data_IF_590115808808
#
_entry.id   IF_590115808808
#
_cell.length_a   1.000
_cell.length_b   1.000
_cell.length_c   1.000
_cell.angle_alpha   90.00
_cell.angle_beta   90.00
_cell.angle_gamma   90.00
#
_symmetry.space_group_name_H-M   'P 1'
#
loop_
_entity.id
_entity.type
_entity.pdbx_description
1 polymer ?
#
# COMPACT_ATOMS: atom_id res chain seq x y z
N UNK A 1 -7.08 2.91 -8.96
CA UNK A 1 -6.76 2.79 -10.37
C UNK A 1 -7.06 2.22 -11.53
N UNK A 2 -7.85 2.77 -12.12
CA UNK A 2 -8.83 2.39 -12.97
C UNK A 2 -7.86 1.00 -14.08
N UNK A 3 -8.38 0.01 -14.04
CA UNK A 3 -8.32 -1.42 -14.82
C UNK A 3 -6.66 -2.74 -14.28
N UNK A 4 -6.27 -1.59 -13.07
CA UNK A 4 -5.00 -2.01 -12.31
C UNK A 4 -3.47 -2.15 -12.84
N UNK A 5 -3.40 -1.16 -14.23
CA UNK A 5 -1.88 -0.62 -14.50
C UNK A 5 -2.06 1.03 -14.05
N UNK A 6 -0.28 1.21 -13.58
CA UNK A 6 -0.28 2.64 -13.22
C UNK A 6 0.03 3.34 -14.67
N UNK A 7 -0.48 4.72 -15.12
CA UNK A 7 -0.15 5.25 -16.03
C UNK A 7 1.03 6.10 -15.54
N UNK A 8 1.62 6.65 -16.35
CA UNK A 8 2.36 7.99 -16.07
C UNK A 8 2.58 9.08 -17.22
N UNK A 9 2.51 10.05 -17.40
CA UNK A 9 2.53 11.58 -17.61
C UNK A 9 4.31 11.43 -17.93
N UNK A 10 4.78 11.32 -19.28
CA UNK A 10 6.54 11.35 -19.47
C UNK A 10 6.30 12.97 -19.99
N UNK A 11 7.49 13.39 -19.23
CA UNK A 11 8.10 14.66 -19.99
C UNK A 11 9.45 14.34 -20.26
N UNK A 12 10.07 14.60 -21.51
CA UNK A 12 11.32 14.27 -22.80
C UNK A 12 11.76 16.11 -22.45
N UNK A 13 13.01 16.55 -21.27
CA UNK A 13 13.52 18.22 -21.05
C UNK A 13 14.72 17.95 -21.93
N UNK A 14 14.95 18.79 -23.01
CA UNK A 14 16.07 19.34 -23.62
C UNK A 14 16.15 21.10 -23.57
N UNK A 15 17.38 21.56 -24.18
CA UNK A 15 17.79 22.87 -23.97
C UNK A 15 18.12 22.83 -25.60
N UNK A 16 17.88 24.18 -26.21
CA UNK A 16 17.85 24.64 -27.53
C UNK A 16 19.74 24.38 -27.66
N UNK A 17 20.51 24.58 -26.95
CA UNK A 17 22.02 24.58 -27.31
C UNK A 17 22.46 23.29 -27.44
N UNK A 18 22.22 22.27 -27.04
CA UNK A 18 22.64 21.01 -27.38
C UNK A 18 22.06 19.83 -27.93
N UNK A 19 22.12 18.84 -28.52
CA UNK A 19 21.75 17.89 -29.29
C UNK A 19 20.76 17.16 -28.93
N UNK A 20 19.54 18.09 -29.58
CA UNK A 20 18.19 17.80 -29.34
C UNK A 20 17.95 15.72 -30.17
N UNK A 21 18.75 15.75 -30.77
CA UNK A 21 18.74 14.18 -31.82
C UNK A 21 18.73 13.01 -30.37
N UNK A 22 19.33 13.60 -29.27
CA UNK A 22 19.61 12.74 -28.23
C UNK A 22 18.28 12.52 -27.55
N UNK A 23 17.03 13.25 -27.53
CA UNK A 23 15.84 13.13 -27.01
C UNK A 23 14.97 11.91 -27.74
N UNK A 24 15.31 11.71 -29.17
CA UNK A 24 14.21 10.95 -30.13
C UNK A 24 14.80 9.33 -29.17
N UNK A 25 16.52 8.93 -29.51
CA UNK A 25 16.59 7.82 -28.36
C UNK A 25 16.00 7.75 -27.49
N UNK A 26 16.36 8.73 -26.11
CA UNK A 26 16.04 8.17 -25.33
C UNK A 26 14.57 8.26 -24.55
N UNK A 27 13.75 9.00 -25.77
CA UNK A 27 11.95 9.07 -25.60
C UNK A 27 11.94 7.54 -26.25
N UNK A 28 12.41 7.36 -27.19
CA UNK A 28 12.15 5.66 -27.72
C UNK A 28 12.46 4.32 -26.74
N UNK A 29 13.12 4.64 -26.39
CA UNK A 29 13.96 3.32 -25.14
C UNK A 29 13.10 3.60 -23.17
N UNK A 30 12.91 4.48 -23.32
CA UNK A 30 11.94 5.12 -22.04
C UNK A 30 10.26 5.06 -21.98
N UNK A 31 9.85 4.95 -23.61
CA UNK A 31 8.65 4.33 -23.76
C UNK A 31 8.98 2.70 -24.13
N UNK A 32 9.64 2.39 -24.60
CA UNK A 32 9.86 0.47 -24.58
C UNK A 32 10.04 -0.16 -23.32
N UNK A 33 10.71 0.94 -22.58
CA UNK A 33 10.71 0.34 -21.01
C UNK A 33 9.37 0.33 -20.13
N UNK A 34 8.62 1.14 -20.22
CA UNK A 34 7.18 1.44 -19.92
C UNK A 34 6.65 0.38 -20.43
N UNK A 35 6.39 0.12 -21.69
CA UNK A 35 5.49 -1.10 -22.26
C UNK A 35 6.32 -2.35 -21.57
N UNK A 36 7.36 -2.67 -21.88
CA UNK A 36 7.85 -3.99 -21.25
C UNK A 36 7.41 -4.00 -19.37
N UNK A 37 7.18 -3.14 -19.53
CA UNK A 37 7.08 -3.20 -17.76
C UNK A 37 5.21 -3.22 -17.39
N UNK A 38 4.71 -3.49 -18.96
CA UNK A 38 3.04 -3.22 -18.87
C UNK A 38 2.27 -1.83 -18.05
N UNK A 39 3.31 -0.77 -18.21
CA UNK A 39 2.87 0.54 -17.96
C UNK A 39 2.24 1.44 -19.19
N UNK A 40 1.27 1.94 -18.81
CA UNK A 40 0.53 2.93 -19.59
C UNK A 40 1.17 4.20 -18.94
N UNK A 41 1.00 5.43 -20.25
CA UNK A 41 1.51 6.47 -20.60
C UNK A 41 1.15 7.81 -21.56
N UNK A 42 0.62 8.60 -20.63
CA UNK A 42 0.92 10.21 -21.53
C UNK A 42 1.60 11.33 -21.75
N UNK A 43 2.08 11.17 -23.07
CA UNK A 43 3.58 12.01 -23.72
C UNK A 43 2.39 12.67 -25.00
N UNK A 44 2.95 14.31 -25.34
CA UNK A 44 2.93 14.52 -26.07
C UNK A 44 3.03 13.86 -27.50
N UNK A 45 2.52 13.79 -28.70
CA UNK A 45 3.14 13.38 -30.30
C UNK A 45 4.47 14.37 -30.42
N UNK A 46 5.51 12.89 -31.35
CA UNK A 46 6.41 13.48 -31.73
C UNK A 46 6.95 14.69 -32.37
N UNK A 47 5.75 15.22 -33.29
CA UNK A 47 5.70 16.28 -33.93
C UNK A 47 5.07 17.48 -33.24
N UNK A 48 4.30 17.28 -31.74
CA UNK A 48 4.37 18.25 -31.00
C UNK A 48 4.92 19.36 -30.93
N UNK A 49 6.14 19.32 -31.14
CA UNK A 49 7.08 20.16 -30.61
C UNK A 49 8.51 20.62 -31.97
N UNK A 50 8.99 21.09 -32.17
CA UNK A 50 10.52 21.59 -33.29
C UNK A 50 10.99 20.26 -33.37
N UNK A 51 11.66 20.12 -32.07
CA UNK A 51 12.65 18.99 -32.05
C UNK A 51 12.51 17.27 -32.80
N UNK A 52 11.12 17.20 -32.76
CA UNK A 52 10.54 16.41 -33.59
C UNK A 52 10.52 14.88 -32.83
N UNK A 53 10.61 14.87 -31.03
CA UNK A 53 10.66 14.12 -29.93
C UNK A 53 9.64 14.62 -28.92
N UNK A 54 8.52 15.27 -28.99
CA UNK A 54 7.89 15.77 -27.74
C UNK A 54 8.65 16.64 -26.78
N UNK A 55 10.28 16.72 -26.73
CA UNK A 55 11.00 17.79 -25.93
C UNK A 55 10.45 18.70 -25.71
N UNK A 56 10.40 19.18 -24.48
CA UNK A 56 10.57 20.31 -23.79
C UNK A 56 11.78 21.11 -23.97
N UNK A 57 11.85 22.08 -24.84
CA UNK A 57 12.47 23.26 -24.90
C UNK A 57 12.21 25.26 -24.44
N UNK A 58 10.70 24.80 -24.89
CA UNK A 58 10.60 26.56 -24.37
C UNK A 58 9.48 26.31 -23.49
N UNK A 59 9.19 27.40 -22.94
CA UNK A 59 7.61 27.60 -22.19
C UNK A 59 6.48 27.26 -22.64
N UNK A 60 6.32 27.71 -23.76
CA UNK A 60 5.44 26.83 -25.15
C UNK A 60 5.24 25.52 -25.01
N UNK A 61 5.83 24.42 -24.94
CA UNK A 61 6.13 23.66 -25.20
C UNK A 61 5.60 23.13 -23.89
N UNK A 62 6.09 23.29 -22.46
CA UNK A 62 6.05 23.16 -21.23
C UNK A 62 4.25 23.01 -21.11
N UNK A 63 3.71 24.16 -22.04
CA UNK A 63 2.17 24.45 -21.70
C UNK A 63 1.42 23.36 -22.39
N UNK A 64 1.70 23.32 -23.30
CA UNK A 64 1.10 21.68 -24.11
C UNK A 64 0.80 20.65 -23.67
N UNK A 65 2.69 19.94 -22.82
CA UNK A 65 2.19 19.24 -22.04
C UNK A 65 1.35 19.45 -21.03
N UNK A 66 1.26 20.60 -20.23
CA UNK A 66 0.51 20.80 -18.61
C UNK A 66 -1.33 21.05 -19.38
N UNK A 67 -1.69 21.45 -20.67
CA UNK A 67 -2.74 20.76 -21.47
C UNK A 67 -3.40 19.17 -21.21
N UNK A 68 -2.23 18.40 -22.00
CA UNK A 68 -2.48 17.38 -22.57
C UNK A 68 -2.56 16.74 -20.57
N UNK A 69 -1.95 16.87 -19.99
CA UNK A 69 -2.00 16.41 -18.88
C UNK A 69 -3.03 16.42 -17.87
N UNK A 70 -3.74 17.51 -18.06
CA UNK A 70 -5.03 18.14 -17.45
C UNK A 70 -6.41 17.31 -18.19
N UNK A 71 -6.27 16.96 -19.20
CA UNK A 71 -6.85 16.22 -20.23
C UNK A 71 -7.18 15.12 -19.41
N UNK A 72 -6.08 14.14 -19.09
CA UNK A 72 -5.74 13.12 -18.64
C UNK A 72 -5.37 12.71 -17.30
N UNK A 73 -5.96 13.36 -16.50
CA UNK A 73 -5.72 14.08 -14.62
C UNK A 73 -6.00 12.81 -14.38
N UNK A 74 -7.20 12.59 -14.67
CA UNK A 74 -7.97 10.73 -13.90
C UNK A 74 -6.98 10.04 -14.28
N UNK A 75 -6.31 9.96 -14.91
CA UNK A 75 -5.33 8.97 -15.41
C UNK A 75 -4.07 8.78 -15.38
N UNK A 76 -3.31 9.62 -15.07
CA UNK A 76 -2.32 10.22 -14.87
C UNK A 76 -1.64 9.69 -13.15
N UNK A 77 -1.35 8.86 -13.15
CA UNK A 77 -0.75 8.02 -11.19
C UNK A 77 0.51 8.93 -10.89
N UNK A 78 1.74 8.90 -11.78
CA UNK A 78 2.80 10.07 -11.69
C UNK A 78 3.49 10.81 -12.79
N UNK A 79 4.51 11.28 -12.81
CA UNK A 79 4.89 12.02 -13.48
C UNK A 79 6.40 11.34 -13.31
N UNK A 80 7.04 11.01 -14.92
CA UNK A 80 8.78 11.01 -15.34
C UNK A 80 8.94 11.93 -16.08
N UNK A 81 10.00 12.52 -15.60
CA UNK A 81 10.93 13.46 -16.02
C UNK A 81 12.25 12.97 -16.54
N UNK A 82 12.88 12.87 -18.15
CA UNK A 82 13.97 12.26 -18.40
C UNK A 82 14.83 13.06 -19.46
N UNK A 83 15.91 13.46 -18.87
CA UNK A 83 17.06 14.39 -19.14
C UNK A 83 17.86 13.95 -19.96
N UNK A 84 17.72 13.50 -21.68
CA UNK A 84 18.86 13.26 -22.64
C UNK A 84 19.86 14.23 -22.39
N UNK A 85 19.63 14.92 -21.79
CA UNK A 85 20.83 16.78 -22.18
C UNK A 85 19.87 17.31 -20.68
N UNK A 86 20.84 18.77 -20.70
CA UNK A 86 20.61 20.06 -19.79
C UNK A 86 19.20 20.55 -19.50
N UNK A 87 18.50 20.50 -20.17
CA UNK A 87 16.97 20.51 -20.18
C UNK A 87 16.74 21.93 -20.11
N UNK A 88 15.69 22.02 -20.26
CA UNK A 88 15.14 23.49 -19.75
C UNK A 88 14.22 23.52 -18.63
N UNK A 89 14.73 23.59 -17.83
CA UNK A 89 13.98 23.64 -16.50
C UNK A 89 12.50 24.61 -16.40
N UNK A 90 12.04 25.97 -16.52
CA UNK A 90 10.94 26.60 -16.67
C UNK A 90 10.23 26.22 -17.27
N UNK A 91 9.92 25.38 -19.28
CA UNK A 91 9.41 24.95 -19.71
C UNK A 91 8.86 23.00 -19.07
N UNK A 92 9.64 22.53 -18.47
CA UNK A 92 9.37 21.56 -17.41
C UNK A 92 8.93 21.61 -15.98
N UNK A 93 8.96 22.92 -15.12
CA UNK A 93 8.10 23.59 -14.12
C UNK A 93 6.79 23.35 -14.70
N UNK A 94 6.65 24.33 -15.48
CA UNK A 94 4.98 25.33 -15.83
C UNK A 94 4.70 23.73 -16.56
N UNK A 95 5.11 22.60 -17.50
CA UNK A 95 4.57 21.29 -17.42
C UNK A 95 3.92 20.51 -16.31
N UNK A 96 4.37 20.84 -15.44
CA UNK A 96 4.09 19.95 -14.48
C UNK A 96 3.36 20.83 -13.06
N UNK A 97 3.39 22.29 -12.70
CA UNK A 97 2.56 22.97 -11.78
C UNK A 97 1.53 23.52 -13.11
N UNK A 98 1.36 23.52 -13.78
CA UNK A 98 0.16 24.41 -14.12
C UNK A 98 -0.81 23.42 -14.87
N UNK A 99 -0.26 21.86 -14.83
CA UNK A 99 -1.22 20.55 -14.55
C UNK A 99 -1.60 20.57 -13.62
N UNK A 100 -1.45 20.79 -12.78
CA UNK A 100 -2.09 20.66 -11.22
C UNK A 100 -2.81 18.94 -10.76
N UNK A 101 -1.77 17.89 -10.94
CA UNK A 101 -2.36 17.20 -10.91
C UNK A 101 -1.97 16.35 -9.31
N UNK A 102 -0.64 16.96 -8.62
CA UNK A 102 -0.51 16.60 -7.51
C UNK A 102 -0.35 15.24 -7.27
N UNK A 103 0.24 14.64 -8.29
CA UNK A 103 1.10 13.12 -7.90
C UNK A 103 2.45 13.41 -8.22
N UNK A 104 2.64 12.20 -7.51
CA UNK A 104 4.21 11.92 -7.48
C UNK A 104 5.08 12.31 -8.71
N UNK A 105 6.72 12.58 -8.80
CA UNK A 105 7.14 12.81 -9.95
C UNK A 105 8.42 12.50 -10.06
N UNK A 106 9.22 11.90 -10.74
CA UNK A 106 10.19 10.96 -10.66
C UNK A 106 11.07 12.03 -11.77
N UNK A 107 12.71 12.19 -11.66
CA UNK A 107 13.26 12.55 -12.08
C UNK A 107 14.83 11.66 -12.24
N UNK A 108 14.78 11.80 -13.54
CA UNK A 108 16.21 10.93 -14.18
C UNK A 108 16.68 11.36 -14.99
N UNK A 109 18.22 11.68 -15.25
CA UNK A 109 19.02 11.90 -16.53
C UNK A 109 19.75 11.01 -16.61
N UNK A 110 20.42 10.97 -17.77
CA UNK A 110 21.72 10.59 -18.71
C UNK A 110 22.91 11.02 -18.10
N UNK A 111 23.52 9.78 -18.23
CA UNK A 111 25.02 9.85 -18.25
C UNK A 111 25.47 10.08 -19.58
N UNK A 112 27.18 11.03 -19.27
CA UNK A 112 27.76 11.06 -20.52
C UNK A 112 28.86 10.29 -20.53
N UNK A 113 29.27 9.82 -21.76
CA UNK A 113 30.17 8.71 -22.19
C UNK A 113 31.46 9.37 -22.01
N UNK A 114 32.44 9.15 -21.65
CA UNK A 114 33.85 9.02 -21.53
C UNK A 114 34.38 9.88 -22.63
N UNK A 115 34.02 9.60 -24.30
CA UNK A 115 34.66 9.76 -24.97
C UNK A 115 33.83 10.36 -25.97
N UNK A 116 33.07 10.95 -25.79
CA UNK A 116 31.72 11.59 -25.95
C UNK A 116 31.54 13.00 -25.94
N UNK A 117 32.75 14.22 -25.70
CA UNK A 117 32.88 15.70 -25.14
C UNK A 117 32.55 16.62 -25.84
N UNK A 118 32.43 16.25 -26.67
CA UNK A 118 32.00 17.16 -28.09
C UNK A 118 30.87 17.86 -27.60
N UNK A 119 30.91 19.35 -28.37
CA UNK A 119 28.92 20.17 -28.09
C UNK A 119 27.94 19.01 -29.09
N UNK A 120 28.49 18.25 -30.21
CA UNK A 120 27.21 17.13 -30.47
C UNK A 120 26.88 16.11 -29.97
N UNK A 121 27.64 15.55 -29.27
CA UNK A 121 27.54 14.26 -28.55
C UNK A 121 27.35 14.37 -26.48
N UNK A 122 27.68 15.54 -25.95
CA UNK A 122 28.10 15.93 -24.79
C UNK A 122 26.37 16.11 -24.05
N UNK A 123 26.06 15.32 -22.95
CA UNK A 123 24.66 15.80 -22.56
C UNK A 123 24.13 16.58 -21.19
N UNK A 124 25.74 17.11 -20.67
CA UNK A 124 25.03 17.92 -18.93
C UNK A 124 24.32 17.60 -18.22
N UNK A 125 23.50 16.40 -18.57
CA UNK A 125 22.15 16.54 -18.11
C UNK A 125 22.06 16.32 -16.51
N UNK A 126 23.29 15.50 -15.87
CA UNK A 126 23.47 15.91 -14.26
C UNK A 126 23.55 17.47 -13.82
N UNK A 127 23.83 18.16 -14.21
CA UNK A 127 23.45 19.68 -14.05
C UNK A 127 21.84 19.87 -14.62
N UNK A 128 21.39 19.61 -15.57
CA UNK A 128 20.04 19.86 -16.01
C UNK A 128 18.94 19.32 -14.65
N UNK A 129 19.55 18.16 -14.25
CA UNK A 129 19.11 17.26 -13.01
C UNK A 129 18.94 18.00 -11.65
N UNK A 130 19.94 18.87 -11.22
CA UNK A 130 20.18 19.57 -10.28
C UNK A 130 19.37 20.54 -10.22
N UNK A 131 19.55 21.43 -11.34
CA UNK A 131 18.67 22.49 -12.17
C UNK A 131 17.02 22.51 -12.02
N UNK A 132 16.35 21.06 -12.80
CA UNK A 132 14.91 21.15 -12.25
C UNK A 132 14.87 20.25 -10.91
N UNK A 133 15.61 19.66 -10.36
CA UNK A 133 14.91 19.46 -8.86
C UNK A 133 14.91 21.03 -8.10
N UNK A 134 15.97 21.82 -8.20
CA UNK A 134 16.22 23.25 -7.52
C UNK A 134 14.71 23.77 -7.69
N UNK A 135 14.34 23.84 -8.92
CA UNK A 135 13.33 24.56 -9.51
C UNK A 135 11.54 23.87 -8.76
N UNK A 136 11.46 22.19 -8.69
CA UNK A 136 11.04 21.40 -8.03
C UNK A 136 10.61 21.57 -6.83
N UNK A 137 11.64 22.15 -5.98
CA UNK A 137 11.74 22.43 -4.08
C UNK A 137 11.44 23.57 -3.94
N UNK A 138 11.46 24.63 -5.60
CA UNK A 138 11.47 26.52 -5.17
C UNK A 138 9.89 26.07 -5.40
N UNK A 139 9.42 25.09 -5.94
CA UNK A 139 7.65 25.38 -6.22
C UNK A 139 7.18 24.72 -5.19
N UNK A 140 7.50 24.21 -4.23
CA UNK A 140 6.96 23.05 -3.47
C UNK A 140 6.38 21.86 -3.55
N UNK A 141 6.95 21.53 -4.73
CA UNK A 141 6.36 20.13 -5.57
C UNK A 141 7.42 18.93 -5.11
N UNK A 142 7.21 17.64 -4.62
CA UNK A 142 8.16 16.81 -4.08
C UNK A 142 8.54 15.84 -5.07
N UNK A 143 9.60 15.38 -5.46
CA UNK A 143 9.97 14.66 -6.48
C UNK A 143 10.38 13.24 -5.58
N UNK A 144 10.66 12.17 -6.12
CA UNK A 144 12.21 11.19 -6.17
C UNK A 144 12.67 11.12 -7.11
N UNK A 145 14.21 11.34 -6.83
CA UNK A 145 15.24 11.11 -7.13
C UNK A 145 15.17 9.01 -7.52
N UNK A 146 16.92 9.37 -8.45
CA UNK A 146 16.92 7.67 -9.10
C UNK A 146 18.03 7.07 -8.46
N UNK A 147 17.74 5.90 -7.86
CA UNK A 147 19.36 5.00 -6.94
C UNK A 147 20.54 5.94 -7.46
N UNK A 148 20.88 5.75 -9.21
CA UNK A 148 22.13 6.68 -9.11
C UNK A 148 21.57 8.16 -9.49
N UNK A 149 22.42 9.04 -9.63
CA UNK A 149 22.25 10.24 -9.76
C UNK A 149 22.29 10.56 -11.78
N UNK A 150 22.67 9.94 -12.21
CA UNK A 150 22.87 9.44 -13.93
C UNK A 150 22.97 7.66 -13.88
N UNK A 151 22.24 7.78 -14.80
CA UNK A 151 22.64 6.44 -15.37
C UNK A 151 22.23 6.44 -17.33
N UNK A 152 22.59 5.90 -18.06
CA UNK A 152 22.39 5.29 -19.45
C UNK A 152 20.76 5.23 -19.31
N UNK A 153 20.22 5.41 -20.05
CA UNK A 153 18.53 4.97 -20.34
C UNK A 153 18.05 3.44 -21.00
N UNK A 154 19.66 2.55 -21.25
CA UNK A 154 19.34 1.73 -21.47
C UNK A 154 20.30 0.78 -20.46
N UNK A 155 20.50 1.24 -19.13
CA UNK A 155 20.73 0.69 -17.88
C UNK A 155 19.72 -0.36 -17.20
N UNK A 156 19.60 -1.53 -16.78
CA UNK A 156 18.27 -2.05 -16.48
C UNK A 156 17.94 -1.38 -14.88
N UNK A 157 18.32 -0.31 -14.13
CA UNK A 157 18.22 0.12 -13.17
C UNK A 157 17.24 1.20 -13.39
N UNK A 158 17.20 1.80 -14.56
CA UNK A 158 16.08 2.09 -14.95
C UNK A 158 15.09 1.48 -14.79
N UNK A 159 14.42 0.19 -14.90
CA UNK A 159 13.66 -0.38 -15.31
C UNK A 159 13.27 -0.47 -13.20
N UNK A 160 14.03 -0.91 -12.38
CA UNK A 160 13.55 -0.88 -11.07
C UNK A 160 13.02 0.01 -10.17
N UNK A 161 13.98 1.69 -10.93
CA UNK A 161 13.46 2.93 -10.57
C UNK A 161 11.79 2.97 -11.08
N UNK A 162 11.86 2.60 -12.40
CA UNK A 162 10.48 2.67 -12.68
C UNK A 162 9.17 2.05 -11.40
N UNK A 163 9.46 1.17 -11.65
CA UNK A 163 8.94 -0.49 -10.49
C UNK A 163 8.23 0.37 -9.03
N UNK A 164 9.53 0.60 -8.74
CA UNK A 164 9.81 1.22 -7.42
C UNK A 164 9.32 2.64 -7.23
N UNK A 165 9.03 3.66 -8.06
CA UNK A 165 8.57 4.59 -8.40
C UNK A 165 6.69 4.25 -8.81
N UNK A 166 6.24 3.02 -9.44
CA UNK A 166 4.79 3.12 -9.74
C UNK A 166 4.11 2.74 -8.26
N UNK A 167 5.36 1.89 -7.51
CA UNK A 167 4.59 1.41 -6.19
C UNK A 167 4.52 2.57 -4.98
N UNK A 168 5.30 3.24 -5.04
CA UNK A 168 5.31 4.91 -4.19
C UNK A 168 4.08 5.49 -5.07
N UNK A 169 4.00 5.12 -6.34
CA UNK A 169 2.81 6.46 -6.65
C UNK A 169 1.06 5.07 -6.23
N UNK A 170 1.39 4.16 -6.45
CA UNK A 170 0.40 3.35 -5.80
C UNK A 170 -0.08 3.75 -4.12
N UNK A 171 0.72 3.26 -3.37
CA UNK A 171 1.05 4.35 -1.68
C UNK A 171 0.19 5.57 -1.71
N UNK A 172 1.15 6.74 -2.25
CA UNK A 172 0.67 8.00 -2.17
C UNK A 172 -1.19 8.28 -2.46
N UNK A 173 -1.34 7.43 -4.14
CA UNK A 173 -2.47 8.12 -4.34
C UNK A 173 -3.54 7.57 -3.52
N UNK A 174 -3.23 5.78 -3.60
CA UNK A 174 -4.29 4.68 -2.68
C UNK A 174 -4.23 5.73 -1.84
N UNK A 175 -3.51 6.04 -0.29
CA UNK A 175 -3.60 6.55 0.92
C UNK A 175 -4.68 7.88 0.29
N UNK A 176 -4.35 8.88 -0.39
CA UNK A 176 -5.16 9.83 -0.58
C UNK A 176 -6.58 9.91 -0.91
N UNK A 177 -6.64 8.84 -1.56
CA UNK A 177 -8.27 8.91 -1.82
C UNK A 177 -9.05 7.66 -1.32
N UNK A 178 -8.56 7.36 -0.24
CA UNK A 178 -8.59 5.79 0.54
C UNK A 178 -10.49 6.24 1.42
N UNK A 179 -10.93 4.95 0.84
CA UNK A 179 -12.31 4.88 1.26
C UNK A 179 -12.18 3.97 2.52
N UNK A 180 -11.83 4.58 3.89
CA UNK A 180 -12.03 3.05 4.92
C UNK A 180 -12.92 2.32 5.34
N UNK A 181 -13.93 1.61 5.32
CA UNK A 181 -14.82 0.64 5.93
C UNK A 181 -14.57 0.46 7.35
N UNK A 182 -15.78 1.07 8.22
CA UNK A 182 -15.87 0.44 9.34
C UNK A 182 -16.83 0.00 9.36
N UNK A 183 -16.93 -1.20 10.30
CA UNK A 183 -18.11 -1.98 10.52
C UNK A 183 -18.22 -2.50 11.94
N UNK A 184 -19.02 -1.46 12.38
CA UNK A 184 -19.53 -1.47 13.61
C UNK A 184 -18.20 -0.71 15.04
N UNK A 185 -18.28 -1.14 16.16
CA UNK A 185 -17.39 -0.37 16.78
C UNK A 185 -16.62 -0.53 17.57
N UNK A 186 -15.49 -0.51 18.19
CA UNK A 186 -14.51 -1.06 18.73
C UNK A 186 -14.73 -1.56 20.50
N UNK A 187 -13.83 -2.76 20.24
CA UNK A 187 -14.61 -3.52 21.80
C UNK A 187 -13.99 -2.70 23.48
N UNK A 188 -15.41 -2.83 24.07
CA UNK A 188 -15.35 -1.89 25.51
C UNK A 188 -13.51 -2.16 26.35
N UNK A 189 -12.91 -1.50 26.67
CA UNK A 189 -11.45 -1.27 27.12
C UNK A 189 -10.59 -1.33 25.92
N UNK A 190 -10.68 -1.22 24.58
CA UNK A 190 -9.96 -0.93 23.37
C UNK A 190 -9.41 0.30 22.90
N UNK A 191 -8.79 1.17 24.09
CA UNK A 191 -8.86 2.86 23.68
C UNK A 191 -7.55 2.64 23.06
N UNK A 192 -6.55 1.52 22.80
CA UNK A 192 -5.45 1.77 22.01
C UNK A 192 -5.72 1.73 20.42
N UNK A 193 -7.17 1.06 20.18
CA UNK A 193 -8.11 1.11 18.89
C UNK A 193 -8.28 2.59 18.19
N UNK A 194 -8.36 3.61 19.05
CA UNK A 194 -8.78 4.85 19.18
C UNK A 194 -8.12 5.51 17.93
N UNK A 195 -8.42 6.15 16.74
CA UNK A 195 -8.20 7.57 15.80
C UNK A 195 -9.31 7.96 15.53
N UNK A 196 -8.52 9.43 15.03
CA UNK A 196 -9.11 10.62 14.68
C UNK A 196 -9.53 10.65 13.61
N UNK A 197 -10.52 10.08 12.74
CA UNK A 197 -11.49 10.35 11.73
C UNK A 197 -10.78 11.77 11.10
N UNK A 198 -10.80 13.02 12.01
CA UNK A 198 -10.40 14.40 11.53
C UNK A 198 -9.48 14.58 10.97
N UNK A 199 -7.85 13.91 11.80
CA UNK A 199 -6.81 13.40 11.01
C UNK A 199 -7.30 12.61 9.99
N UNK A 200 -7.36 11.83 9.47
CA UNK A 200 -7.42 10.69 8.54
C UNK A 200 -7.92 11.66 7.30
N UNK A 201 -9.50 12.18 7.81
CA UNK A 201 -9.62 12.76 6.75
C UNK A 201 -9.38 14.09 5.97
N UNK A 202 -8.11 14.75 6.61
CA UNK A 202 -7.13 15.95 6.42
C UNK A 202 -6.24 14.92 5.27
N UNK A 203 -5.74 13.92 5.49
CA UNK A 203 -4.68 13.18 4.73
C UNK A 203 -5.47 12.89 3.54
N UNK A 204 -6.96 12.70 3.07
CA UNK A 204 -7.39 12.56 1.92
C UNK A 204 -8.01 10.76 2.39
N UNK A 205 -8.30 10.36 3.52
CA UNK A 205 -8.57 8.87 4.16
C UNK A 205 -10.31 9.14 4.61
N UNK A 206 -11.18 8.77 4.04
CA UNK A 206 -12.35 9.08 4.10
C UNK A 206 -13.02 7.61 5.27
N UNK A 207 -13.26 8.25 6.48
CA UNK A 207 -14.32 6.55 6.79
C UNK A 207 -15.76 6.57 6.60
N UNK A 208 -16.42 5.24 6.12
CA UNK A 208 -17.34 5.02 5.84
C UNK A 208 -17.61 4.02 6.83
N UNK A 209 -18.78 4.41 7.88
CA UNK A 209 -19.20 3.53 8.76
C UNK A 209 -20.33 3.26 8.60
N UNK A 210 -20.68 1.75 9.51
CA UNK A 210 -21.65 1.28 9.13
C UNK A 210 -21.79 0.35 10.59
N UNK A 211 -23.16 0.66 10.93
CA UNK A 211 -23.85 0.29 12.00
C UNK A 211 -23.88 -1.91 12.32
N UNK A 212 -22.91 -2.54 12.97
CA UNK A 212 -23.08 -3.57 12.61
C UNK A 212 -24.29 -4.80 12.74
N UNK A 213 -25.93 -3.69 13.39
CA UNK A 213 -26.47 -4.64 12.90
C UNK A 213 -27.47 -4.52 11.65
N UNK A 214 -26.61 -3.21 10.76
CA UNK A 214 -27.29 -3.61 8.99
C UNK A 214 -26.45 -4.33 8.71
N UNK A 215 -25.09 -5.16 8.78
CA UNK A 215 -24.74 -6.08 8.39
C UNK A 215 -25.37 -7.49 8.87
N UNK A 216 -25.83 -7.66 9.53
CA UNK A 216 -26.05 -8.30 10.51
C UNK A 216 -27.87 -8.83 9.93
N UNK A 217 -28.44 -8.08 10.07
CA UNK A 217 -29.53 -8.10 9.34
C UNK A 217 -29.58 -8.41 7.65
N UNK A 218 -28.74 -7.41 6.48
CA UNK A 218 -28.47 -8.11 5.65
C UNK A 218 -27.92 -8.93 5.55
N UNK A 219 -26.79 -10.01 5.90
CA UNK A 219 -26.58 -11.25 6.91
C UNK A 219 -28.15 -12.49 6.63
N UNK A 220 -28.71 -12.19 7.51
CA UNK A 220 -30.11 -13.00 7.55
C UNK A 220 -31.17 -13.16 6.72
N UNK A 221 -31.10 -11.97 5.57
CA UNK A 221 -31.88 -11.94 4.03
C UNK A 221 -31.21 -12.61 3.42
N UNK A 222 -30.40 -13.29 3.39
CA UNK A 222 -29.54 -13.84 2.46
C UNK A 222 -30.43 -15.10 2.76
N UNK A 223 -30.96 -15.69 1.33
CA UNK A 223 -31.73 -17.01 1.53
C UNK A 223 -30.27 -18.16 0.94
N UNK A 224 -30.83 -19.83 1.44
CA UNK A 224 -29.73 -20.80 1.32
C UNK A 224 -29.77 -20.91 -0.53
N UNK A 225 -30.15 -20.73 -1.05
CA UNK A 225 -30.45 -20.86 -2.63
C UNK A 225 -29.83 -19.78 -3.34
N UNK A 226 -29.23 -19.13 -2.52
CA UNK A 226 -28.95 -17.49 -3.14
C UNK A 226 -27.83 -17.81 -3.99
N UNK A 227 -27.08 -17.69 -4.93
CA UNK A 227 -26.06 -17.76 -5.69
C UNK A 227 -24.58 -17.55 -4.91
N UNK A 228 -25.01 -16.04 -4.68
CA UNK A 228 -23.57 -16.09 -3.52
C UNK A 228 -23.13 -16.45 -2.49
N UNK A 229 -24.03 -17.03 -1.78
CA UNK A 229 -24.31 -17.68 -0.49
C UNK A 229 -23.71 -19.16 -0.75
N UNK A 230 -23.94 -19.79 -1.93
CA UNK A 230 -23.77 -20.61 -2.29
C UNK A 230 -21.85 -21.01 -2.58
N UNK A 231 -21.33 -20.03 -3.31
CA UNK A 231 -20.17 -19.71 -4.04
C UNK A 231 -19.41 -19.57 -2.52
N UNK A 232 -19.93 -18.78 -1.75
CA UNK A 232 -18.72 -18.81 -0.40
C UNK A 232 -19.07 -19.56 0.34
N UNK A 233 -19.82 -20.67 0.12
CA UNK A 233 -19.82 -21.70 1.21
C UNK A 233 -18.29 -22.60 0.38
N UNK A 234 -18.55 -22.80 -0.62
CA UNK A 234 -17.51 -23.45 -1.36
C UNK A 234 -16.30 -22.60 -1.28
N UNK A 235 -15.89 -21.37 -1.93
CA UNK A 235 -14.89 -20.45 -0.98
C UNK A 235 -14.58 -20.95 0.29
N UNK A 236 -15.08 -20.72 1.15
CA UNK A 236 -14.70 -21.34 2.44
C UNK A 236 -14.20 -22.85 2.48
N UNK A 237 -14.79 -23.30 2.34
CA UNK A 237 -14.29 -25.07 1.91
C UNK A 237 -12.99 -25.11 1.25
N UNK A 238 -13.28 -24.56 -0.06
CA UNK A 238 -11.65 -24.66 -0.59
C UNK A 238 -10.45 -23.75 0.25
N UNK A 239 -11.18 -22.72 0.96
CA UNK A 239 -9.83 -21.54 1.30
C UNK A 239 -9.16 -22.32 2.62
N UNK A 240 -9.67 -22.94 3.48
CA UNK A 240 -9.23 -23.88 4.60
C UNK A 240 -10.28 -25.19 5.05
N UNK A 241 -9.60 -25.75 5.78
CA UNK A 241 -10.09 -26.87 6.45
C UNK A 241 -11.58 -26.82 7.66
N UNK A 242 -12.91 -27.21 7.01
CA UNK A 242 -13.79 -27.18 8.13
C UNK A 242 -13.59 -28.27 8.64
N UNK A 243 -13.33 -28.08 9.95
CA UNK A 243 -14.20 -29.57 11.34
C UNK A 243 -15.38 -30.07 11.15
N UNK A 244 -16.03 -31.36 11.01
CA UNK A 244 -17.22 -32.08 11.07
C UNK A 244 -18.15 -31.12 11.97
N UNK A 245 -17.51 -31.08 12.78
CA UNK A 245 -18.13 -30.41 14.12
C UNK A 245 -18.99 -28.77 14.00
N UNK A 246 -18.21 -28.28 13.26
CA UNK A 246 -18.47 -26.80 13.30
C UNK A 246 -19.21 -26.47 11.49
N UNK A 247 -19.66 -27.46 10.43
CA UNK A 247 -20.34 -27.78 9.51
C UNK A 247 -21.54 -26.76 9.26
N UNK A 248 -22.44 -26.95 10.03
CA UNK A 248 -23.95 -26.61 10.45
C UNK A 248 -23.45 -24.63 10.72
N UNK A 249 -22.48 -24.46 11.45
CA UNK A 249 -21.68 -22.89 11.50
C UNK A 249 -21.52 -22.10 10.12
N UNK A 250 -20.64 -22.85 8.86
CA UNK A 250 -20.29 -22.76 8.16
C UNK A 250 -21.76 -21.70 6.88
N UNK A 251 -22.52 -22.12 7.26
CA UNK A 251 -23.82 -21.14 6.90
C UNK A 251 -23.84 -20.00 6.95
N UNK A 252 -23.75 -19.12 8.12
CA UNK A 252 -23.98 -17.96 9.35
C UNK A 252 -22.81 -17.48 8.71
N UNK A 253 -21.40 -17.92 8.65
CA UNK A 253 -20.23 -17.23 8.47
C UNK A 253 -20.24 -16.96 6.74
N UNK A 254 -20.59 -17.94 5.97
CA UNK A 254 -20.96 -17.33 4.26
C UNK A 254 -21.84 -16.29 4.12
N UNK A 255 -23.12 -16.30 5.25
CA UNK A 255 -24.15 -15.05 5.32
C UNK A 255 -23.46 -13.77 5.27
N UNK A 256 -22.62 -13.75 6.58
CA UNK A 256 -21.93 -12.56 7.36
C UNK A 256 -21.04 -12.04 5.80
N UNK A 257 -20.12 -13.07 5.28
CA UNK A 257 -19.15 -12.90 4.69
C UNK A 257 -19.86 -12.14 2.88
N UNK A 258 -20.82 -12.65 2.54
CA UNK A 258 -21.53 -11.92 1.75
C UNK A 258 -22.32 -10.64 1.65
N UNK A 259 -22.82 -10.30 2.82
CA UNK A 259 -23.49 -8.82 3.84
C UNK A 259 -22.14 -8.18 3.66
N UNK A 260 -20.99 -8.38 4.14
CA UNK A 260 -19.85 -7.65 4.08
C UNK A 260 -19.47 -7.58 2.58
N UNK A 261 -18.99 -8.66 1.74
CA UNK A 261 -18.42 -8.04 0.62
C UNK A 261 -19.48 -7.11 -0.31
N UNK A 262 -20.55 -7.60 -0.15
CA UNK A 262 -21.73 -6.28 -1.03
C UNK A 262 -21.67 -5.06 -0.17
N UNK A 263 -21.69 -4.95 1.47
CA UNK A 263 -21.30 -3.59 1.67
C UNK A 263 -20.47 -2.94 1.14
N UNK A 264 -19.25 -3.27 1.23
CA UNK A 264 -17.60 -3.26 0.57
C UNK A 264 -17.87 -2.58 -0.92
N UNK A 265 -18.31 -3.16 -1.91
CA UNK A 265 -18.89 -3.27 -3.12
C UNK A 265 -19.61 -2.05 -3.15
N UNK A 266 -20.86 -1.60 -2.93
CA UNK A 266 -21.66 -0.69 -2.58
C UNK A 266 -21.46 0.71 -2.10
N UNK A 267 -20.39 0.90 -1.65
CA UNK A 267 -20.11 1.69 -0.82
C UNK A 267 -18.20 2.24 -1.13
N UNK A 268 -18.00 1.42 -2.04
CA UNK A 268 -16.54 1.31 -3.44
C UNK A 268 -15.36 2.01 -1.85
N UNK A 269 -15.84 0.66 -0.92
CA UNK A 269 -14.32 0.70 -0.02
C UNK A 269 -13.07 -0.12 -0.28
N UNK A 270 -11.61 0.35 0.32
CA UNK A 270 -10.91 -0.14 -0.21
C UNK A 270 -9.48 -0.93 0.57
N UNK A 271 -10.19 -0.31 2.20
CA UNK A 271 -9.80 -1.75 3.49
C UNK A 271 -11.22 -1.37 4.19
N UNK A 272 -11.33 -2.52 5.29
CA UNK A 272 -11.78 -2.62 6.29
C UNK A 272 -11.58 -2.73 7.84
N UNK A 273 -12.14 -1.96 8.92
CA UNK A 273 -11.97 -2.00 10.26
C UNK A 273 -13.31 -3.28 10.44
N UNK A 274 -13.24 -4.25 11.29
CA UNK A 274 -14.52 -5.26 11.40
C UNK A 274 -14.79 -5.15 12.75
N UNK A 275 -15.70 -4.73 13.46
CA UNK A 275 -15.99 -5.51 14.87
C UNK A 275 -15.75 -6.85 15.34
N UNK A 276 -15.29 -7.49 16.25
CA UNK A 276 -15.05 -9.23 16.05
C UNK A 276 -15.48 -9.04 18.00
N UNK A 277 -15.23 -8.13 18.90
CA UNK A 277 -15.51 -8.86 20.26
C UNK A 277 -16.80 -8.03 20.45
N UNK A 278 -17.44 -8.65 21.56
CA UNK A 278 -18.09 -9.75 21.74
C UNK A 278 -20.00 -10.19 21.16
N UNK A 279 -19.93 -8.51 20.31
CA UNK A 279 -21.39 -8.40 19.80
C UNK A 279 -21.92 -9.53 18.84
N UNK A 280 -20.54 -9.74 17.87
CA UNK A 280 -21.13 -10.49 17.01
C UNK A 280 -21.16 -11.98 17.12
N UNK A 281 -20.38 -12.41 18.06
CA UNK A 281 -20.63 -13.71 18.93
C UNK A 281 -21.73 -13.93 19.11
N UNK A 282 -21.70 -13.05 20.30
CA UNK A 282 -23.76 -13.11 21.02
C UNK A 282 -24.67 -12.94 20.05
N UNK A 283 -24.72 -11.76 19.01
CA UNK A 283 -26.30 -11.50 18.56
C UNK A 283 -26.57 -12.77 17.41
N UNK A 284 -25.41 -13.16 17.11
CA UNK A 284 -24.89 -13.79 15.49
C UNK A 284 -24.37 -15.15 15.42
N UNK A 285 -23.25 -15.57 16.37
CA UNK A 285 -23.20 -16.85 16.89
C UNK A 285 -21.76 -17.14 15.56
N UNK A 286 -20.79 -16.41 15.10
CA UNK A 286 -19.94 -16.85 14.46
C UNK A 286 -18.72 -15.78 14.63
N UNK A 287 -17.56 -16.04 14.43
CA UNK A 287 -16.47 -14.81 14.77
C UNK A 287 -16.14 -14.28 13.06
N UNK A 288 -15.82 -13.16 12.60
CA UNK A 288 -15.42 -12.74 11.64
C UNK A 288 -14.07 -13.28 10.55
N UNK A 289 -13.07 -13.83 11.54
CA UNK A 289 -11.93 -13.81 11.22
C UNK A 289 -11.66 -14.48 10.28
N UNK A 290 -12.35 -15.53 9.51
CA UNK A 290 -12.24 -15.99 8.30
C UNK A 290 -12.71 -15.08 7.01
N UNK A 291 -13.69 -14.17 7.19
CA UNK A 291 -13.96 -13.34 6.44
C UNK A 291 -12.84 -11.99 6.17
N UNK A 292 -12.23 -11.54 7.49
CA UNK A 292 -11.44 -10.48 6.90
C UNK A 292 -9.88 -11.20 6.68
N UNK A 293 -9.44 -12.42 6.84
CA UNK A 293 -8.87 -13.29 6.14
C UNK A 293 -9.41 -13.60 4.60
N UNK A 294 -10.10 -13.67 3.93
CA UNK A 294 -10.61 -14.03 2.09
C UNK A 294 -10.67 -12.57 2.24
N UNK A 295 -10.87 -11.42 2.31
CA UNK A 295 -10.67 -9.98 2.48
C UNK A 295 -9.45 -9.81 1.53
N UNK A 296 -8.38 -9.89 3.08
CA UNK A 296 -7.29 -9.54 2.85
C UNK A 296 -6.22 -10.03 2.04
N UNK A 297 -6.45 -11.71 1.16
CA UNK A 297 -6.19 -12.54 0.33
C UNK A 297 -6.68 -11.67 -0.87
N UNK A 298 -7.95 -10.93 -1.24
CA UNK A 298 -8.15 -10.10 -2.35
C UNK A 298 -7.08 -9.18 -2.39
N UNK A 299 -6.72 -8.71 -1.37
CA UNK A 299 -6.12 -7.17 -1.42
C UNK A 299 -7.08 -6.40 -1.12
N UNK A 300 -8.02 -6.44 -0.22
CA UNK A 300 -8.87 -5.90 0.08
C UNK A 300 -8.31 -6.10 2.16
N UNK A 301 -7.41 -5.23 2.71
CA UNK A 301 -7.25 -5.23 3.90
C UNK A 301 -7.94 -5.25 5.04
N UNK A 302 -8.57 -6.01 5.88
CA UNK A 302 -9.56 -6.25 7.26
C UNK A 302 -8.85 -6.00 8.46
N UNK A 303 -9.04 -5.34 8.80
CA UNK A 303 -8.32 -5.35 10.37
C UNK A 303 -9.85 -5.82 11.44
N UNK A 304 -8.56 -6.37 12.82
CA UNK A 304 -9.55 -6.93 13.39
C UNK A 304 -9.95 -5.56 14.78
N UNK A 305 -10.79 -5.57 15.45
CA UNK A 305 -11.44 -4.98 16.45
C UNK A 305 -11.40 -3.38 15.79
N UNK A 306 -12.30 -3.52 14.88
CA UNK A 306 -12.06 -1.75 14.25
C UNK A 306 -11.31 -1.17 14.73
N UNK A 307 -10.03 -1.57 14.32
CA UNK A 307 -8.61 -0.74 14.30
C UNK A 307 -8.09 -0.06 12.75
N UNK A 308 -9.01 1.19 13.18
CA UNK A 308 -9.24 1.81 11.72
C UNK A 308 -7.19 2.23 11.29
N UNK A 309 -6.71 2.68 12.53
CA UNK A 309 -5.55 3.09 11.87
C UNK A 309 -4.78 1.68 11.89
N UNK A 310 -4.93 0.47 11.90
CA UNK A 310 -4.72 -0.63 11.45
C UNK A 310 -5.04 -1.42 10.27
N UNK A 311 -6.08 -0.95 9.67
CA UNK A 311 -6.51 -1.16 8.49
C UNK A 311 -5.67 -0.12 7.29
N UNK A 312 -5.30 1.09 7.49
CA UNK A 312 -4.61 1.98 6.68
C UNK A 312 -3.51 1.57 6.65
N UNK A 313 -2.49 0.52 7.88
CA UNK A 313 -1.16 0.55 7.73
C UNK A 313 -1.08 -0.93 6.90
N UNK A 314 -2.19 -1.82 7.13
CA UNK A 314 -2.35 -2.50 5.90
C UNK A 314 -2.23 -2.42 4.72
N UNK A 315 -3.14 -1.53 4.81
CA UNK A 315 -3.32 -0.51 3.29
C UNK A 315 -2.20 -0.53 2.65
N UNK A 316 -1.23 0.33 3.32
CA UNK A 316 -0.10 1.11 2.46
C UNK A 316 1.03 0.13 2.33
N UNK A 317 0.81 -1.10 2.87
CA UNK A 317 2.05 -2.33 2.69
C UNK A 317 1.40 -3.01 1.55
N UNK A 318 -0.27 -3.32 1.67
CA UNK A 318 -0.56 -3.79 0.44
C UNK A 318 -0.47 -3.27 -0.87
N UNK A 319 -0.48 -1.89 -0.62
CA UNK A 319 -0.60 -0.52 -2.33
C UNK A 319 1.30 -1.21 -2.46
N UNK A 320 1.93 -0.89 -1.44
CA UNK A 320 3.44 -0.65 -1.49
C UNK A 320 4.05 -2.22 -2.13
N UNK A 321 3.73 -3.10 -1.47
CA UNK A 321 4.03 -4.59 -2.01
C UNK A 321 2.87 -5.48 -3.50
N UNK A 322 2.03 -4.67 -3.69
CA UNK A 322 0.70 -5.63 -4.07
C UNK A 322 0.67 -7.03 -3.90
N UNK A 323 0.88 -7.06 -2.45
CA UNK A 323 0.45 -8.18 -1.79
C UNK A 323 -0.38 -8.65 -0.70
N UNK A 324 -1.02 -9.55 -0.45
CA UNK A 324 -1.67 -9.33 0.85
C UNK A 324 -0.97 -9.08 2.46
N UNK A 325 -1.66 -8.09 2.90
CA UNK A 325 -0.85 -7.37 4.50
C UNK A 325 -1.70 -8.55 5.46
N UNK A 326 -1.42 -8.73 6.70
CA UNK A 326 -1.80 -8.90 7.66
C UNK A 326 -1.89 -8.17 8.95
N UNK A 327 -2.41 -7.86 10.12
CA UNK A 327 -2.57 -7.41 11.36
C UNK A 327 -2.26 -8.33 12.53
N UNK A 328 -1.03 -7.98 12.91
CA UNK A 328 -0.91 -8.97 13.70
C UNK A 328 -0.73 -7.72 15.33
N UNK A 329 -0.27 -9.16 16.56
CA UNK A 329 0.30 -7.83 17.80
C UNK A 329 1.71 -8.26 17.98
N UNK A 330 2.25 -7.23 18.37
CA UNK A 330 3.50 -7.76 19.24
C UNK A 330 2.92 -8.18 20.65
N UNK A 331 3.00 -9.19 20.81
CA UNK A 331 2.42 -10.23 21.29
C UNK A 331 3.40 -11.14 22.97
N UNK A 332 4.38 -11.96 22.13
CA UNK A 332 4.89 -12.33 23.40
C UNK A 332 6.73 -12.20 23.18
N UNK A 333 7.54 -12.39 24.30
CA UNK A 333 8.72 -12.89 24.32
C UNK A 333 8.78 -14.33 23.25
N UNK A 334 9.82 -14.19 22.62
CA UNK A 334 10.25 -15.79 22.22
C UNK A 334 11.55 -16.40 23.31
N UNK A 335 11.59 -17.19 24.13
CA UNK A 335 12.51 -17.40 25.09
C UNK A 335 13.61 -16.46 25.65
N UNK A 336 14.66 -16.47 25.61
CA UNK A 336 15.67 -15.92 26.20
C UNK A 336 15.51 -14.94 24.82
N UNK A 337 15.84 -15.55 23.64
CA UNK A 337 15.85 -14.48 22.61
C UNK A 337 15.69 -13.23 22.38
N UNK A 338 16.47 -12.30 22.81
CA UNK A 338 15.98 -10.66 22.70
C UNK A 338 15.71 -10.15 21.53
N UNK A 339 16.12 -10.42 20.46
CA UNK A 339 16.30 -10.10 19.30
C UNK A 339 15.05 -11.00 18.15
N UNK A 340 13.96 -11.79 19.07
CA UNK A 340 12.70 -12.48 18.55
C UNK A 340 11.23 -12.21 19.56
N UNK A 341 10.37 -11.66 18.58
CA UNK A 341 9.03 -12.08 19.66
C UNK A 341 8.17 -13.08 19.08
N UNK A 342 7.04 -13.13 19.63
CA UNK A 342 5.73 -13.87 18.89
C UNK A 342 4.86 -12.87 18.31
N UNK A 343 4.26 -13.10 17.34
CA UNK A 343 3.37 -11.97 16.60
C UNK A 343 1.76 -12.94 16.26
N UNK A 344 1.08 -12.76 17.30
CA UNK A 344 -0.16 -13.26 16.86
C UNK A 344 -1.65 -12.82 16.46
N UNK A 345 -2.50 -13.22 16.40
CA UNK A 345 -3.79 -12.41 16.44
C UNK A 345 -5.06 -13.48 16.04
N UNK A 346 -5.72 -13.22 16.68
CA UNK A 346 -6.84 -14.30 16.46
C UNK A 346 -7.47 -14.90 15.47
N UNK A 347 -6.70 -15.16 14.29
CA UNK A 347 -7.13 -15.68 13.19
C UNK A 347 -7.64 -14.82 11.93
N UNK A 348 -6.97 -13.90 11.43
CA UNK A 348 -7.48 -13.19 10.69
C UNK A 348 -6.37 -13.38 9.06
N UNK A 349 -5.35 -13.55 9.78
CA UNK A 349 -4.35 -13.59 7.92
C UNK A 349 -4.65 -14.20 7.08
N UNK A 350 -4.53 -13.20 6.18
CA UNK A 350 -4.09 -13.96 4.29
C UNK A 350 -3.99 -15.62 4.51
N UNK A 351 -4.56 -16.20 3.69
CA UNK A 351 -3.56 -17.47 3.06
C UNK A 351 -2.37 -16.86 2.43
N UNK A 352 -2.04 -16.21 1.39
CA UNK A 352 -0.66 -15.64 0.68
C UNK A 352 -0.21 -15.11 1.67
N UNK A 353 -0.46 -14.50 3.01
CA UNK A 353 0.63 -14.05 4.03
C UNK A 353 1.21 -15.15 4.71
N UNK A 354 0.25 -16.44 5.16
CA UNK A 354 0.32 -17.09 5.86
C UNK A 354 1.30 -18.33 4.98
N UNK A 355 1.53 -18.54 3.67
CA UNK A 355 2.48 -18.94 2.78
C UNK A 355 2.28 -20.13 2.84
N UNK A 356 1.67 -21.04 2.84
CA UNK A 356 0.95 -22.44 3.24
C UNK A 356 -0.29 -22.82 2.74
N UNK A 357 -0.94 -24.04 2.50
CA UNK A 357 -1.74 -24.30 2.64
C UNK A 357 -2.70 -25.34 4.10
N UNK A 358 -1.72 -25.23 5.02
CA UNK A 358 -2.36 -26.04 6.21
C UNK A 358 -3.06 -24.88 6.89
N UNK A 359 -4.31 -24.37 6.60
CA UNK A 359 -5.51 -23.75 7.69
C UNK A 359 -6.24 -24.50 7.24
N UNK A 360 -6.56 -24.07 9.02
CA UNK A 360 -8.00 -25.07 9.61
C UNK A 360 -8.78 -23.94 9.91
N UNK A 361 -10.24 -24.20 10.41
CA UNK A 361 -10.89 -22.87 10.64
C UNK A 361 -11.41 -23.72 12.10
N UNK A 362 -11.46 -22.79 13.37
CA UNK A 362 -11.43 -23.13 14.73
C UNK A 362 -12.66 -22.55 15.57
N UNK A 363 -12.70 -22.21 16.65
CA UNK A 363 -13.28 -21.37 17.45
C UNK A 363 -12.26 -20.02 17.52
N UNK A 364 -12.46 -19.29 17.91
CA UNK A 364 -11.62 -17.80 18.25
C UNK A 364 -11.62 -18.16 19.70
N UNK A 365 -9.84 -18.58 19.98
CA UNK A 365 -9.64 -19.07 21.90
C UNK A 365 -10.20 -18.66 22.56
N UNK A 366 -9.78 -17.12 22.64
CA UNK A 366 -9.86 -16.23 23.71
C UNK A 366 -11.53 -16.46 24.32
N UNK A 367 -12.61 -15.61 23.50
CA UNK A 367 -13.75 -15.36 23.45
C UNK A 367 -14.04 -17.11 23.51
N UNK A 368 -14.47 -18.15 23.12
CA UNK A 368 -14.30 -19.54 23.14
C UNK A 368 -14.64 -20.09 24.55
N UNK A 369 -14.00 -19.19 25.66
CA UNK A 369 -13.60 -19.77 27.10
C UNK A 369 -14.72 -19.16 27.72
N UNK A 370 -15.82 -18.14 27.14
CA UNK A 370 -17.08 -17.42 28.04
C UNK A 370 -18.06 -17.48 27.42
N UNK A 371 -17.72 -17.55 25.55
CA UNK A 371 -19.20 -17.24 24.70
C UNK A 371 -19.50 -18.73 24.24
N UNK A 372 -18.65 -19.71 24.01
CA UNK A 372 -18.49 -21.15 24.06
C UNK A 372 -18.36 -21.25 22.90
N UNK A 373 -17.66 -22.07 22.35
CA UNK A 373 -16.63 -22.59 21.26
C UNK A 373 -17.03 -22.51 19.94
N UNK A 374 -18.55 -23.18 20.02
CA UNK A 374 -19.83 -22.75 18.83
C UNK A 374 -20.02 -21.50 18.38
N UNK A 375 -20.20 -20.34 18.96
CA UNK A 375 -21.00 -19.38 18.65
C UNK A 375 -19.48 -18.56 18.15
N UNK A 376 -18.26 -18.91 18.32
CA UNK A 376 -17.22 -18.42 18.41
C UNK A 376 -16.13 -18.97 17.17
N UNK A 377 -17.03 -19.91 16.33
CA UNK A 377 -16.44 -20.42 14.92
C UNK A 377 -16.03 -19.38 14.10
N UNK A 378 -14.97 -19.36 13.29
CA UNK A 378 -14.81 -18.46 12.37
C UNK A 378 -13.23 -18.00 12.04
N UNK A 379 -12.21 -18.50 13.24
CA UNK A 379 -10.78 -18.21 13.48
C UNK A 379 -10.12 -18.87 12.56
N UNK A 380 -9.23 -18.77 11.54
CA UNK A 380 -8.14 -18.96 11.18
C UNK A 380 -6.87 -19.74 11.99
N UNK A 381 -6.68 -20.76 11.91
CA UNK A 381 -5.56 -21.50 12.61
C UNK A 381 -4.80 -22.14 11.63
N UNK A 382 -3.18 -21.22 11.61
CA UNK A 382 -2.12 -21.40 10.61
C UNK A 382 -0.78 -20.97 11.49
N UNK A 383 0.50 -21.38 10.83
CA UNK A 383 1.75 -20.96 11.18
C UNK A 383 2.37 -20.33 10.22
N UNK A 384 2.84 -18.71 10.12
CA UNK A 384 3.25 -17.88 8.71
C UNK A 384 4.36 -18.74 8.58
N UNK A 385 4.80 -19.13 7.27
CA UNK A 385 5.86 -19.44 6.50
C UNK A 385 7.39 -18.83 6.85
N UNK A 386 8.11 -19.08 6.77
CA UNK A 386 9.57 -18.14 7.13
C UNK A 386 9.86 -17.81 5.77
N UNK A 387 10.21 -16.17 5.92
CA UNK A 387 10.75 -15.39 4.92
C UNK A 387 10.94 -13.91 5.59
N UNK A 388 11.27 -13.17 4.61
CA UNK A 388 11.74 -11.84 4.74
C UNK A 388 10.50 -11.30 4.70
N UNK A 389 9.66 -9.91 6.12
CA UNK A 389 8.79 -9.16 5.78
C UNK A 389 9.27 -7.71 6.18
N UNK A 390 8.27 -6.67 5.87
CA UNK A 390 8.30 -5.46 6.19
C UNK A 390 7.10 -5.21 7.55
N UNK A 391 7.20 -4.70 8.87
CA UNK A 391 6.50 -3.83 9.69
C UNK A 391 5.93 -3.11 9.42
N UNK A 392 4.66 -2.17 9.59
CA UNK A 392 4.63 -1.06 9.68
C UNK A 392 3.41 -0.45 10.25
N UNK A 393 3.25 0.54 11.06
CA UNK A 393 2.14 1.09 11.86
C UNK A 393 1.88 2.88 12.18
N UNK A 394 0.87 3.12 11.88
CA UNK A 394 0.44 4.49 11.67
C UNK A 394 -0.12 4.16 13.15
N UNK A 395 -0.51 5.61 13.61
CA UNK A 395 -1.44 6.48 14.78
C UNK A 395 -1.76 7.83 14.32
N UNK A 396 -2.65 8.30 14.98
CA UNK A 396 -3.42 9.59 15.31
C UNK A 396 -2.60 9.94 16.80
N UNK A 397 -1.89 11.43 16.81
CA UNK A 397 -1.46 12.06 17.75
C UNK A 397 -2.46 12.80 18.08
N UNK A 398 -3.15 13.01 18.18
CA UNK A 398 -4.27 14.04 18.47
C UNK A 398 -3.93 15.26 19.27
N UNK A 399 -3.04 15.03 20.19
CA UNK A 399 -2.56 16.17 20.82
C UNK A 399 -1.72 17.07 20.12
N UNK A 400 -1.16 16.19 19.18
CA UNK A 400 -0.36 16.79 18.81
C UNK A 400 -0.77 17.29 17.08
N UNK A 401 -2.01 17.06 16.70
CA UNK A 401 -2.38 17.21 15.51
C UNK A 401 -2.03 16.36 14.60
N UNK A 402 -1.15 15.71 14.23
CA UNK A 402 -0.70 14.62 13.58
C UNK A 402 -0.95 13.39 13.16
N UNK A 403 -0.21 12.54 12.23
CA UNK A 403 -0.36 11.31 11.92
C UNK A 403 1.27 11.17 12.10
N UNK A 404 1.49 9.95 13.01
CA UNK A 404 2.89 9.23 13.22
C UNK A 404 2.85 8.25 12.72
N UNK A 405 4.37 7.43 12.35
CA UNK A 405 4.47 6.10 11.91
C UNK A 405 5.61 5.73 12.31
N UNK A 406 5.67 4.24 12.59
CA UNK A 406 7.40 3.33 12.37
C UNK A 406 7.18 2.57 11.54
N UNK A 407 8.24 2.52 11.35
CA UNK A 407 8.52 1.46 9.55
C UNK A 407 9.53 0.62 10.32
N UNK A 408 9.86 -0.76 9.96
CA UNK A 408 11.43 -1.47 9.72
C UNK A 408 11.18 -2.72 8.93
N UNK A 409 12.09 -3.18 9.16
CA UNK A 409 11.85 -4.99 8.06
C UNK A 409 12.78 -6.08 9.46
N UNK A 410 12.35 -7.30 9.11
CA UNK A 410 12.58 -8.42 10.04
C UNK A 410 12.27 -9.60 8.92
N UNK A 411 12.94 -10.65 9.97
CA UNK A 411 12.75 -12.29 9.19
C UNK A 411 11.73 -13.04 9.85
N UNK A 412 10.41 -13.27 9.34
CA UNK A 412 9.52 -14.51 10.30
C UNK A 412 11.06 -16.41 9.98
N UNK A 413 10.72 -16.17 11.42
CA UNK A 413 11.70 -17.77 11.18
C UNK A 413 10.81 -18.81 11.24
N UNK A 414 11.33 -20.31 11.27
CA UNK A 414 10.69 -21.33 11.44
C UNK A 414 10.49 -21.95 12.93
N UNK A 415 11.02 -20.66 13.69
CA UNK A 415 11.52 -21.62 15.15
C UNK A 415 9.61 -22.18 15.74
N UNK A 416 9.68 -23.44 16.26
CA UNK A 416 8.34 -23.58 16.73
C UNK A 416 7.60 -23.15 17.70
N UNK A 417 6.38 -22.85 17.61
CA UNK A 417 5.39 -22.33 18.72
C UNK A 417 4.05 -23.16 18.86
N UNK A 418 3.69 -23.14 19.65
CA UNK A 418 2.31 -23.80 19.71
C UNK A 418 1.07 -22.79 20.23
N UNK A 419 0.19 -21.93 19.91
CA UNK A 419 -1.16 -21.71 20.34
C UNK A 419 -1.85 -21.50 19.33
N UNK A 420 -3.18 -21.04 20.13
CA UNK A 420 -4.38 -20.86 18.78
C UNK A 420 -4.50 -19.33 18.09
N UNK A 421 -4.74 -19.96 16.79
CA UNK A 421 -5.35 -18.75 16.22
C UNK A 421 -3.65 -18.47 14.76
N UNK A 422 -3.59 -17.31 14.05
CA UNK A 422 -2.59 -17.53 13.39
C UNK A 422 -1.22 -16.90 14.32
N UNK A 423 -0.15 -17.54 13.80
CA UNK A 423 1.58 -17.63 14.30
C UNK A 423 2.47 -16.84 13.50
N UNK A 424 3.26 -16.02 13.89
CA UNK A 424 4.18 -16.06 13.87
C UNK A 424 5.63 -15.71 14.44
N UNK A 425 6.83 -16.59 14.52
CA UNK A 425 7.70 -16.38 15.16
C UNK A 425 8.81 -15.56 14.25
N UNK A 426 8.95 -14.11 14.85
CA UNK A 426 9.42 -12.94 14.02
C UNK A 426 11.19 -12.78 14.79
N UNK A 427 12.07 -12.06 14.01
CA UNK A 427 13.27 -11.77 14.28
C UNK A 427 13.22 -10.48 13.90
N UNK A 428 13.77 -9.19 14.45
CA UNK A 428 13.77 -8.25 14.16
C UNK A 428 15.30 -7.99 14.81
N UNK A 429 16.35 -6.74 14.15
CA UNK A 429 17.68 -6.20 14.84
C UNK A 429 17.04 -5.12 15.41
N UNK A 430 17.95 -5.47 16.74
CA UNK A 430 17.72 -4.37 18.05
C UNK A 430 16.07 -3.87 18.29
N UNK A 431 15.66 -5.51 18.16
CA UNK A 431 14.32 -5.22 18.75
C UNK A 431 13.75 -4.45 20.06
N UNK A 432 14.63 -4.49 21.15
CA UNK A 432 14.16 -3.71 22.37
C UNK A 432 14.00 -2.19 21.96
N UNK A 433 15.04 -2.00 21.13
CA UNK A 433 14.90 -0.52 20.66
C UNK A 433 13.76 -0.29 20.68
N UNK A 434 13.02 -1.19 19.13
CA UNK A 434 12.25 -0.81 18.81
C UNK A 434 10.64 -0.91 19.84
N UNK A 435 10.79 -2.05 20.62
CA UNK A 435 9.74 -1.49 21.84
C UNK A 435 9.51 -0.74 22.55
N UNK A 436 11.03 -0.04 23.03
CA UNK A 436 11.30 1.17 23.88
C UNK A 436 10.84 1.78 23.27
N UNK A 437 10.61 2.10 21.79
CA UNK A 437 9.99 3.18 21.41
C UNK A 437 8.71 3.08 20.92
N UNK A 438 8.16 2.00 20.81
CA UNK A 438 6.70 2.12 20.37
C UNK A 438 5.59 2.17 22.01
N UNK A 439 6.32 1.74 23.02
CA UNK A 439 6.04 2.27 24.42
C UNK A 439 5.97 3.53 24.78
N UNK A 440 6.83 4.24 24.49
CA UNK A 440 7.31 5.70 25.05
C UNK A 440 6.82 6.45 23.98
N UNK A 441 6.39 6.44 22.59
CA UNK A 441 5.78 7.09 22.29
C UNK A 441 3.84 6.61 21.37
N UNK A 442 3.82 5.87 22.38
CA UNK A 442 2.30 5.72 22.93
C UNK A 442 1.48 5.37 21.53
N UNK A 443 2.55 4.10 20.50
CA UNK A 443 1.95 3.31 19.82
C UNK A 443 0.99 2.30 20.29
N UNK A 444 0.04 2.02 19.28
CA UNK A 444 -0.83 0.29 19.81
C UNK A 444 -0.17 -0.83 19.65
N UNK A 445 -0.81 -1.87 20.52
CA UNK A 445 0.12 -3.04 19.72
C UNK A 445 0.15 -3.74 18.54
N UNK A 446 -0.80 -3.50 17.51
CA UNK A 446 -0.92 -4.09 16.69
C UNK A 446 -0.13 -3.41 15.35
N UNK A 447 0.36 -4.36 15.04
CA UNK A 447 1.26 -3.62 13.82
C UNK A 447 0.92 -4.35 12.63
N UNK A 448 1.11 -3.54 11.22
CA UNK A 448 0.57 -4.51 9.86
C UNK A 448 1.91 -5.39 9.47
N UNK A 449 1.58 -6.36 8.75
CA UNK A 449 2.98 -6.85 8.26
C UNK A 449 3.24 -7.52 6.78
N UNK A 450 3.84 -7.23 5.81
CA UNK A 450 3.79 -7.88 4.72
C UNK A 450 5.34 -8.78 4.10
N UNK A 451 4.89 -9.75 3.57
CA UNK A 451 6.07 -10.67 3.85
C UNK A 451 6.97 -10.82 2.24
N UNK A 452 7.68 -9.39 2.51
CA UNK A 452 8.26 -8.90 1.92
C UNK A 452 9.25 -7.54 2.15
N UNK A 453 10.45 -7.16 1.57
CA UNK A 453 10.89 -6.06 2.10
C UNK A 453 10.12 -4.58 1.02
N UNK A 454 9.97 -3.92 1.65
CA UNK A 454 9.40 -2.41 0.68
C UNK A 454 9.59 -1.26 1.50
N UNK A 455 10.73 -1.23 2.64
CA UNK A 455 10.68 -0.45 3.44
C UNK A 455 11.14 1.14 2.65
N UNK A 456 11.92 1.11 1.29
CA UNK A 456 12.37 2.22 1.09
C UNK A 456 10.84 2.69 0.19
N UNK A 457 10.16 1.98 -0.39
CA UNK A 457 9.20 2.28 -1.06
C UNK A 457 7.49 3.12 0.07
N UNK A 458 7.72 2.50 1.18
CA UNK A 458 7.17 3.36 2.26
C UNK A 458 7.75 4.54 2.80
N UNK A 459 9.08 4.78 3.39
CA UNK A 459 10.23 5.35 3.65
C UNK A 459 9.78 7.07 2.62
N UNK A 460 9.92 6.15 0.96
CA UNK A 460 9.81 8.04 0.41
C UNK A 460 8.01 7.98 -0.12
N UNK A 461 7.14 6.95 0.33
CA UNK A 461 5.95 7.77 0.16
C UNK A 461 5.79 8.50 0.97
N UNK A 462 6.05 8.19 2.52
CA UNK A 462 5.65 8.56 3.68
C UNK A 462 6.28 10.42 4.30
N UNK A 463 7.52 9.88 3.91
CA UNK A 463 8.66 11.39 4.22
C UNK A 463 8.19 12.44 2.87
N UNK A 464 8.31 11.94 1.59
CA UNK A 464 8.44 12.89 0.58
C UNK A 464 6.82 13.33 0.17
N UNK A 465 5.69 12.69 0.61
CA UNK A 465 4.78 13.00 -0.20
C UNK A 465 3.27 13.06 0.23
N UNK A 466 3.48 12.35 1.78
CA UNK A 466 2.32 12.15 2.72
C UNK A 466 2.42 13.34 4.18
N UNK A 467 4.43 13.55 4.37
CA UNK A 467 4.37 14.34 4.88
C UNK A 467 4.11 14.14 6.72
N UNK A 468 3.65 12.69 6.89
CA UNK A 468 3.50 11.77 8.40
C UNK A 468 4.97 11.77 9.01
N UNK A 469 4.65 12.00 10.83
CA UNK A 469 5.91 11.53 11.50
C UNK A 469 6.49 10.32 11.24
N UNK A 470 7.09 9.79 10.81
CA UNK A 470 7.74 8.72 10.53
C UNK A 470 9.22 8.19 10.99
N UNK A 471 9.37 7.33 12.11
CA UNK A 471 10.45 6.75 12.39
C UNK A 471 11.00 5.24 11.21
N UNK A 472 11.80 5.59 10.95
CA UNK A 472 12.71 4.17 10.20
C UNK A 472 13.16 3.41 11.53
N UNK A 473 12.86 2.04 11.74
CA UNK A 473 13.70 1.28 12.49
C UNK A 473 14.75 0.71 11.91
N UNK A 474 15.98 1.00 11.94
CA UNK A 474 17.37 0.07 11.93
C UNK A 474 18.18 -0.35 12.77
#
# INVERSE_FOLDING_TARGET
MRNGKTCFGVIIGTRAYFNSELAKDVRKQLLKTLEEGGYEYVILPEDATPTGSSSIETREDGLKVSKQFRAHRDEIDGIIVSLPNFGFEIGIINAISDAELNVPVLVQACDDENDKVDLDSRRDAFCGKISVCNNLYQYGIPFTDTTLHTYSIYDPLLRKDIDKFAAICRVVNGLRHCRLGQIGTRPLGFNTCRASEKLLQRSGITVVPADLSEILYAAQKIKDDDPKFIEMCNRTCNYAKVPDNYKEKLGLQAKFSVAVENWIEANDVQAVAIQCWDSLEQNYGCAPCVTMSMLSDKLIPAACETDLAGAISMYALTLAANKASALLDWNNNFAEDRNKCVCTHCGNYAKSFIGNNDLKLGPLGVLGRTLGKINTFGAVYAKVSEGPFTFFRISTDDPKGEIKAYLGKGQITNDPYGMDGCIAVTQVDNLQKLMKYICKNGFEHHVAMVRTDVVDILDEAINTYLGWNLYVHN
#
